data_IF_107530158823
#
_entry.id   IF_107530158823
#
_cell.length_a   1.000
_cell.length_b   1.000
_cell.length_c   1.000
_cell.angle_alpha   90.00
_cell.angle_beta   90.00
_cell.angle_gamma   90.00
#
_symmetry.space_group_name_H-M   'P 1'
#
loop_
_entity.id
_entity.type
_entity.pdbx_description
1 polymer ?
#
# COMPACT_ATOMS: atom_id res chain seq x y z
N UNK A 1 -1.34 -2.87 -9.26
CA UNK A 1 0.48 -2.78 -9.45
C UNK A 1 1.04 -3.93 -10.53
N UNK A 2 1.92 -3.38 -10.54
CA UNK A 2 2.59 -4.58 -11.54
C UNK A 2 4.07 -4.35 -10.82
N UNK A 3 4.99 -5.37 -11.55
CA UNK A 3 6.55 -5.46 -11.30
C UNK A 3 7.06 -4.23 -12.12
N UNK A 4 7.79 -3.54 -11.19
CA UNK A 4 8.87 -2.56 -12.13
C UNK A 4 9.07 -2.77 -13.80
N UNK A 5 10.33 -4.28 -13.81
CA UNK A 5 10.71 -4.49 -15.36
C UNK A 5 9.51 -5.47 -16.01
N UNK A 6 8.19 -4.90 -15.64
CA UNK A 6 7.09 -5.43 -16.33
C UNK A 6 6.21 -3.90 -16.83
N UNK A 7 6.68 -3.04 -16.08
CA UNK A 7 5.66 -1.76 -16.04
C UNK A 7 5.57 -1.31 -17.75
N UNK A 8 6.68 -0.90 -18.12
CA UNK A 8 6.52 -0.69 -19.76
C UNK A 8 5.77 -2.07 -20.73
N UNK A 9 6.13 -3.02 -20.96
CA UNK A 9 5.67 -4.16 -21.66
C UNK A 9 3.93 -4.32 -21.33
N UNK A 10 3.62 -4.14 -19.36
CA UNK A 10 1.97 -4.16 -19.42
C UNK A 10 1.78 -2.99 -20.01
N UNK A 11 1.79 -1.85 -19.84
CA UNK A 11 1.62 -0.61 -20.28
C UNK A 11 1.17 -0.75 -22.47
N UNK A 12 2.19 -1.32 -23.33
CA UNK A 12 2.17 -1.72 -24.09
C UNK A 12 0.83 -2.64 -24.52
N UNK A 13 0.98 -3.76 -23.82
CA UNK A 13 -0.23 -4.47 -23.81
C UNK A 13 -1.55 -4.16 -23.43
N UNK A 14 -1.46 -3.00 -22.52
CA UNK A 14 -3.25 -2.40 -22.16
C UNK A 14 -3.70 -1.64 -23.19
N UNK A 15 -2.25 -1.03 -23.95
CA UNK A 15 -2.89 0.27 -25.09
C UNK A 15 -2.98 -0.48 -26.63
N UNK A 16 -2.05 -1.97 -26.51
CA UNK A 16 -2.64 -2.93 -27.82
C UNK A 16 -3.93 -3.77 -27.73
N UNK A 17 -4.58 -3.59 -26.16
CA UNK A 17 -6.28 -3.89 -26.39
C UNK A 17 -7.34 -2.34 -26.36
N UNK A 18 -6.54 -1.92 -26.87
CA UNK A 18 -7.39 -0.33 -26.96
C UNK A 18 -7.71 0.41 -25.67
N UNK A 19 -7.33 -0.16 -24.72
CA UNK A 19 -7.76 1.04 -23.48
C UNK A 19 -6.76 2.40 -23.17
N UNK A 20 -7.08 3.32 -23.40
CA UNK A 20 -6.12 4.09 -23.08
C UNK A 20 -5.45 4.48 -22.17
N UNK A 21 -4.18 4.22 -22.21
CA UNK A 21 -2.49 4.53 -21.59
C UNK A 21 -2.42 5.87 -21.66
N UNK A 22 -1.96 6.32 -20.60
CA UNK A 22 -1.12 7.93 -20.25
C UNK A 22 -0.31 7.98 -19.22
N UNK A 23 0.71 8.25 -19.90
CA UNK A 23 2.37 8.14 -18.85
C UNK A 23 2.53 9.60 -18.27
N UNK A 24 2.18 10.23 -17.00
CA UNK A 24 2.40 11.47 -16.26
C UNK A 24 3.49 12.07 -15.78
N UNK A 25 3.53 12.87 -15.56
CA UNK A 25 4.91 13.06 -15.23
C UNK A 25 5.88 12.80 -13.77
N UNK A 26 5.19 11.76 -13.28
CA UNK A 26 5.26 10.88 -12.04
C UNK A 26 5.89 9.73 -12.79
N UNK A 27 7.33 9.35 -12.23
CA UNK A 27 8.06 8.24 -12.61
C UNK A 27 7.88 7.17 -11.73
N UNK A 28 6.92 6.77 -10.83
CA UNK A 28 6.35 5.58 -10.73
C UNK A 28 5.18 4.39 -10.63
N UNK A 29 3.91 5.58 -11.67
CA UNK A 29 2.66 4.85 -12.16
C UNK A 29 2.86 5.15 -13.64
N UNK A 30 1.80 4.51 -14.36
CA UNK A 30 1.28 4.83 -15.52
C UNK A 30 -0.97 5.04 -15.53
N UNK A 31 -1.13 5.51 -16.39
CA UNK A 31 -2.84 5.62 -15.99
C UNK A 31 -3.50 4.90 -16.94
N UNK A 32 -4.27 4.25 -16.52
CA UNK A 32 -5.55 3.58 -17.93
C UNK A 32 -6.84 4.00 -17.32
N UNK A 33 -7.23 4.25 -18.49
CA UNK A 33 -8.45 4.68 -18.33
C UNK A 33 -9.62 3.58 -19.72
N UNK A 34 -10.81 3.42 -19.10
CA UNK A 34 -11.33 2.46 -19.23
C UNK A 34 -12.60 3.05 -18.99
N UNK A 35 -13.93 3.34 -20.01
CA UNK A 35 -15.10 4.29 -19.98
C UNK A 35 -14.92 5.43 -18.72
N UNK A 36 -15.72 5.85 -17.71
CA UNK A 36 -15.65 6.79 -17.00
C UNK A 36 -14.58 6.43 -15.78
N UNK A 37 -13.92 5.03 -15.63
CA UNK A 37 -12.96 4.85 -14.37
C UNK A 37 -11.76 5.20 -15.18
N UNK A 38 -10.95 5.49 -13.76
CA UNK A 38 -9.37 6.02 -13.59
C UNK A 38 -8.70 4.88 -13.19
N UNK A 39 -7.98 4.16 -13.54
CA UNK A 39 -7.00 3.38 -12.81
C UNK A 39 -5.44 3.91 -12.74
N UNK A 40 -4.83 3.56 -11.74
CA UNK A 40 -3.08 4.01 -11.26
C UNK A 40 -2.78 2.58 -11.57
N UNK A 41 -2.18 2.22 -11.92
CA UNK A 41 -0.91 1.41 -12.63
C UNK A 41 0.57 1.57 -11.63
N UNK A 42 0.87 1.19 -10.96
CA UNK A 42 1.69 1.09 -9.66
C UNK A 42 2.61 0.57 -9.77
N UNK A 43 4.12 1.11 -10.12
CA UNK A 43 5.04 0.33 -10.72
C UNK A 43 6.54 0.67 -9.25
N UNK A 44 6.20 1.28 -8.84
CA UNK A 44 7.01 1.61 -7.43
C UNK A 44 6.05 2.45 -6.42
N UNK A 45 6.22 2.29 -5.27
CA UNK A 45 5.74 1.97 -4.16
C UNK A 45 6.67 2.46 -2.80
N UNK A 46 6.14 4.00 -1.76
CA UNK A 46 7.38 4.36 -1.27
C UNK A 46 8.35 4.89 -1.62
N UNK A 47 8.84 5.06 -2.93
CA UNK A 47 9.94 5.22 -3.73
C UNK A 47 10.55 3.73 -4.31
N UNK A 48 10.41 2.78 -3.71
CA UNK A 48 10.83 1.19 -4.13
C UNK A 48 10.39 0.71 -5.24
N UNK A 49 10.85 -0.03 -6.14
CA UNK A 49 10.28 -0.97 -6.90
C UNK A 49 9.15 -1.70 -6.53
N UNK A 50 7.98 -1.68 -7.18
CA UNK A 50 7.79 -3.11 -6.81
C UNK A 50 7.91 -4.55 -7.45
N UNK A 51 8.46 -5.37 -6.73
CA UNK A 51 9.20 -6.93 -6.92
C UNK A 51 7.83 -7.74 -7.51
N UNK A 52 8.19 -8.92 -8.24
CA UNK A 52 7.51 -9.82 -8.28
C UNK A 52 6.90 -10.21 -7.19
N UNK A 53 8.16 -11.03 -6.29
CA UNK A 53 8.27 -11.41 -5.04
C UNK A 53 6.95 -11.04 -4.24
N UNK A 54 7.02 -9.73 -3.73
CA UNK A 54 5.41 -9.03 -3.49
C UNK A 54 4.54 -9.09 -4.07
N UNK A 55 4.19 -9.39 -5.83
CA UNK A 55 3.10 -9.74 -6.12
C UNK A 55 2.90 -11.22 -5.86
N UNK A 56 3.81 -11.66 -5.54
CA UNK A 56 2.79 -12.95 -4.99
C UNK A 56 2.59 -13.22 -3.71
N UNK A 57 2.64 -12.61 -3.25
CA UNK A 57 2.34 -12.34 -1.46
C UNK A 57 1.05 -11.79 -1.26
N UNK A 58 0.00 -12.23 -1.39
CA UNK A 58 -1.29 -11.58 -2.06
C UNK A 58 -2.59 -11.98 -1.44
N UNK A 59 -3.54 -11.13 -1.01
CA UNK A 59 -4.39 -11.76 -0.29
C UNK A 59 -5.40 -12.19 -1.57
N UNK A 60 -6.66 -13.31 -1.22
CA UNK A 60 -8.23 -12.85 -2.42
C UNK A 60 -9.11 -12.38 -1.69
N UNK A 61 -9.77 -11.85 -2.43
CA UNK A 61 -11.36 -10.97 -1.95
C UNK A 61 -12.17 -11.20 -3.26
N UNK A 62 -13.91 -11.74 -2.80
CA UNK A 62 -14.36 -11.65 -3.89
C UNK A 62 -15.16 -10.36 -3.97
N UNK A 63 -15.42 -9.53 -4.65
CA UNK A 63 -15.51 -8.27 -5.56
C UNK A 63 -16.57 -8.89 -6.55
N UNK A 64 -17.73 -8.44 -6.19
CA UNK A 64 -19.19 -8.96 -7.28
C UNK A 64 -18.80 -10.98 -7.64
N UNK A 65 -18.53 -10.89 -8.41
CA UNK A 65 -18.18 -12.43 -9.37
C UNK A 65 -16.86 -13.08 -9.19
N UNK A 66 -16.02 -12.15 -8.81
CA UNK A 66 -14.38 -11.96 -9.58
C UNK A 66 -13.72 -12.10 -8.13
N UNK A 67 -12.50 -13.22 -8.07
CA UNK A 67 -11.82 -13.48 -7.34
C UNK A 67 -10.46 -12.38 -7.88
N UNK A 68 -10.57 -11.39 -6.93
CA UNK A 68 -9.06 -10.14 -6.98
C UNK A 68 -8.17 -10.54 -6.10
N UNK A 69 -6.92 -10.67 -6.68
CA UNK A 69 -5.46 -10.53 -5.85
C UNK A 69 -5.85 -8.82 -5.38
N UNK A 70 -5.49 -8.88 -3.90
CA UNK A 70 -4.87 -7.70 -3.19
C UNK A 70 -3.95 -7.54 -1.97
N UNK A 71 -3.19 -6.62 -2.08
CA UNK A 71 -2.10 -6.38 -0.91
C UNK A 71 -2.62 -6.90 0.36
N UNK A 72 -2.06 -7.79 0.76
CA UNK A 72 -2.06 -7.97 2.78
C UNK A 72 -2.57 -7.04 3.36
N UNK A 73 -2.83 -6.79 4.66
CA UNK A 73 -3.75 -5.59 5.23
C UNK A 73 -2.10 -5.06 5.76
N UNK A 74 -1.08 -6.13 5.76
CA UNK A 74 0.40 -6.30 6.59
C UNK A 74 0.93 -4.73 5.55
N UNK A 75 1.11 -4.99 4.36
CA UNK A 75 1.83 -4.46 3.36
C UNK A 75 0.73 -3.39 2.86
N UNK A 76 -0.68 -3.06 3.17
CA UNK A 76 -1.28 -1.91 2.92
C UNK A 76 -0.77 -0.93 4.09
N UNK A 77 -1.09 -1.41 5.36
CA UNK A 77 -0.51 -0.96 6.21
C UNK A 77 1.04 -0.25 6.74
N UNK A 78 2.03 -0.98 5.66
CA UNK A 78 3.37 -0.54 5.54
C UNK A 78 3.34 0.80 4.39
N UNK A 79 2.67 0.49 3.03
CA UNK A 79 2.72 1.72 2.26
C UNK A 79 1.83 2.81 2.60
N UNK A 80 0.52 2.44 3.58
CA UNK A 80 0.12 4.20 4.31
C UNK A 80 1.13 4.82 5.06
N UNK A 81 1.65 3.78 5.87
CA UNK A 81 2.71 4.59 7.15
C UNK A 81 3.71 5.16 6.30
N UNK A 82 4.28 4.65 5.68
CA UNK A 82 5.47 5.26 4.73
C UNK A 82 5.18 6.39 3.73
N UNK A 83 3.96 6.26 3.28
CA UNK A 83 3.22 7.98 2.57
C UNK A 83 3.00 9.26 3.28
N UNK A 84 3.38 8.97 4.75
CA UNK A 84 2.80 10.18 5.26
C UNK A 84 3.96 11.02 5.63
N UNK A 85 4.01 12.32 5.31
CA UNK A 85 4.94 12.99 5.27
C UNK A 85 4.33 14.82 5.79
N UNK A 86 4.96 15.29 6.18
CA UNK A 86 4.18 16.98 6.52
C UNK A 86 3.51 17.25 5.93
N UNK A 87 2.92 17.36 4.32
CA UNK A 87 2.02 17.91 3.92
C UNK A 87 1.53 16.96 3.46
N UNK A 88 1.19 15.73 4.13
CA UNK A 88 0.49 14.43 3.84
C UNK A 88 -0.03 13.33 5.37
N UNK A 89 0.54 14.04 6.08
CA UNK A 89 -0.08 13.12 7.53
C UNK A 89 -1.57 13.14 7.84
N UNK A 90 -2.39 12.96 7.05
CA UNK A 90 -3.24 12.95 7.89
C UNK A 90 -3.64 11.66 8.22
N UNK A 91 -3.80 11.24 9.67
CA UNK A 91 -4.08 9.99 10.65
C UNK A 91 -5.65 10.12 10.28
N UNK A 92 -6.44 10.78 9.92
CA UNK A 92 -7.76 10.24 9.99
C UNK A 92 -8.58 9.80 9.03
N UNK A 93 -7.56 9.77 7.45
CA UNK A 93 -7.95 8.91 6.75
C UNK A 93 -7.22 7.40 6.89
N UNK A 94 -6.08 7.57 7.30
CA UNK A 94 -5.44 6.23 7.94
C UNK A 94 -6.02 5.52 9.18
N UNK A 95 -6.06 6.04 10.35
CA UNK A 95 -7.20 4.95 11.72
C UNK A 95 -8.05 4.51 11.26
N UNK A 96 -8.69 5.03 10.30
CA UNK A 96 -10.73 4.17 10.25
C UNK A 96 -10.16 2.71 9.30
N UNK A 97 -9.06 3.16 8.29
CA UNK A 97 -8.44 1.33 7.61
C UNK A 97 -7.89 0.87 8.68
N UNK A 98 -7.17 1.13 9.78
CA UNK A 98 -6.18 0.31 10.19
C UNK A 98 -7.27 -0.44 11.19
N UNK A 99 -8.27 0.08 11.84
CA UNK A 99 -9.21 -0.14 12.71
C UNK A 99 -10.36 -1.54 11.70
N UNK A 100 -10.22 -1.35 10.18
CA UNK A 100 -11.17 -2.13 9.44
C UNK A 100 -9.81 -3.28 9.16
N UNK A 101 -9.04 -3.57 9.33
CA UNK A 101 -7.83 -4.78 8.87
C UNK A 101 -6.73 -5.03 10.15
N UNK A 102 -7.42 -4.69 11.76
CA UNK A 102 -6.86 -4.39 12.59
C UNK A 102 -6.25 -6.26 12.87
N UNK A 103 -6.91 -7.24 12.60
CA UNK A 103 -6.91 -8.52 13.25
C UNK A 103 -5.99 -9.29 12.06
N UNK A 104 -6.00 -8.29 10.91
CA UNK A 104 -4.96 -9.33 9.75
C UNK A 104 -3.70 -8.71 9.63
N UNK A 105 -3.32 -7.62 10.31
CA UNK A 105 -2.05 -6.48 10.50
C UNK A 105 -1.37 -7.48 11.13
N UNK A 106 -0.08 -7.80 10.75
CA UNK A 106 1.17 -8.06 11.23
C UNK A 106 1.81 -6.54 12.18
N UNK A 107 1.54 -6.05 13.11
CA UNK A 107 1.69 -4.76 13.53
C UNK A 107 4.01 -5.00 14.00
N UNK A 108 4.09 -5.69 14.25
CA UNK A 108 5.38 -6.19 14.17
C UNK A 108 6.23 -5.80 13.08
N UNK A 109 5.87 -6.14 12.11
CA UNK A 109 6.44 -6.21 10.53
C UNK A 109 5.90 -4.69 10.32
N UNK A 110 4.77 -4.05 10.50
CA UNK A 110 4.71 -2.68 10.50
C UNK A 110 5.58 -1.69 10.91
N UNK A 111 5.96 -1.87 12.13
CA UNK A 111 6.47 -1.16 13.41
C UNK A 111 8.35 -1.16 12.37
N UNK A 112 8.48 -2.46 12.25
CA UNK A 112 9.89 -2.28 11.71
C UNK A 112 10.17 -1.75 10.39
N UNK A 113 9.34 -2.13 9.56
CA UNK A 113 9.20 -1.46 8.15
C UNK A 113 9.47 0.18 7.75
N UNK A 114 8.54 0.44 9.22
CA UNK A 114 8.33 2.28 9.12
C UNK A 114 8.84 2.95 10.18
N UNK A 115 10.30 2.14 11.13
CA UNK A 115 10.86 2.43 11.78
C UNK A 115 11.60 4.29 11.62
N UNK A 116 12.11 4.39 10.29
CA UNK A 116 12.81 5.69 9.82
C UNK A 116 11.98 6.47 9.13
N UNK A 117 10.38 6.69 9.89
CA UNK A 117 9.22 7.71 9.45
C UNK A 117 8.55 8.05 10.89
N UNK A 118 9.19 9.35 11.31
CA UNK A 118 8.32 9.93 12.53
C UNK A 118 6.92 9.93 12.49
N UNK A 119 6.83 9.95 11.14
CA UNK A 119 5.35 10.66 11.22
C UNK A 119 4.26 8.76 11.21
N UNK A 120 4.93 8.06 11.11
CA UNK A 120 4.26 6.78 11.09
C UNK A 120 4.65 6.08 12.73
N UNK A 121 5.86 6.65 13.32
CA UNK A 121 6.01 5.96 14.25
C UNK A 121 4.76 7.09 15.63
N UNK A 122 5.06 8.31 15.20
CA UNK A 122 3.75 8.71 15.93
C UNK A 122 1.98 8.36 15.87
N UNK A 123 1.78 8.00 14.73
CA UNK A 123 0.51 6.83 14.25
C UNK A 123 0.55 6.27 15.07
N UNK A 124 1.55 4.98 15.05
CA UNK A 124 1.70 3.45 16.02
C UNK A 124 1.57 3.86 17.48
N UNK A 125 2.02 4.74 17.67
CA UNK A 125 1.67 5.05 19.11
C UNK A 125 0.38 5.50 19.05
N UNK A 126 -0.19 6.46 18.67
CA UNK A 126 -1.75 6.75 18.75
C UNK A 126 -2.67 5.53 18.51
N UNK A 127 -2.38 4.46 17.48
CA UNK A 127 -2.83 3.25 17.37
C UNK A 127 -3.26 2.71 18.44
N UNK A 128 -1.52 1.98 19.00
CA UNK A 128 -1.40 1.68 20.67
C UNK A 128 -2.71 2.20 21.18
N UNK A 129 -2.42 3.60 21.76
CA UNK A 129 -3.70 4.33 22.71
C UNK A 129 -4.99 4.09 22.25
N UNK A 130 -5.46 3.55 21.17
CA UNK A 130 -6.60 3.88 20.80
C UNK A 130 -7.02 1.93 20.79
N UNK A 131 -5.99 1.46 21.08
CA UNK A 131 -6.42 -0.03 21.43
C UNK A 131 -6.51 -0.95 19.89
N UNK A 132 -6.35 -0.34 18.74
CA UNK A 132 -6.34 -0.63 17.38
C UNK A 132 -4.91 -1.74 16.78
N UNK A 133 -4.34 -1.75 17.88
CA UNK A 133 -2.78 -2.75 17.62
C UNK A 133 -2.33 -2.89 19.01
N UNK A 134 -1.74 -4.28 19.24
CA UNK A 134 -1.61 -4.60 20.80
C UNK A 134 -0.31 -3.59 21.30
N UNK A 135 -0.31 -3.22 22.76
CA UNK A 135 0.55 -2.85 23.50
C UNK A 135 2.00 -3.41 23.20
N UNK A 136 2.96 -2.43 22.91
CA UNK A 136 3.85 -3.15 22.94
C UNK A 136 4.17 -2.86 24.33
N UNK A 137 4.99 -5.07 24.31
CA UNK A 137 5.48 -4.94 25.63
C UNK A 137 6.76 -3.81 26.39
N UNK A 138 6.32 -3.78 27.56
CA UNK A 138 7.52 -2.84 28.13
C UNK A 138 8.71 -3.66 28.19
N UNK A 139 9.83 -2.56 27.72
CA UNK A 139 11.09 -3.12 26.99
C UNK A 139 11.49 -4.27 28.02
N UNK A 140 12.05 -5.43 27.44
CA UNK A 140 13.28 -6.05 27.84
C UNK A 140 14.18 -5.31 27.60
N UNK A 141 14.44 -4.00 28.45
CA UNK A 141 15.93 -4.03 28.75
C UNK A 141 16.81 -4.98 28.90
N UNK A 142 17.80 -5.22 27.64
CA UNK A 142 19.20 -5.64 28.13
C UNK A 142 20.03 -5.11 26.58
#
# INVERSE_FOLDING_TARGET
MVAEEDAAATAELLAGRGLQVVQPPEDWLFKVYVDDAMVDVLFRAGGDPVSRERLEHVDQIEVGSVRMPVLTATELMVDKLNALEEHAADFGAVVPVARAVREQVDWAVVAKRTADNPFAAALLFLLERLEVQPERPEGGAS
#
